data_IF_128261612818
#
_entry.id   IF_128261612818
#
_cell.length_a   1.000
_cell.length_b   1.000
_cell.length_c   1.000
_cell.angle_alpha   90.00
_cell.angle_beta   90.00
_cell.angle_gamma   90.00
#
_symmetry.space_group_name_H-M   'P 1'
#
loop_
_entity.id
_entity.type
_entity.pdbx_description
1 polymer ?
#
# COMPACT_ATOMS: atom_id res chain seq x y z
N UNK A 1 3.01 -7.36 3.12
CA UNK A 1 1.84 -7.89 2.92
C UNK A 1 2.22 -8.87 1.71
N UNK A 2 2.07 -9.94 1.76
CA UNK A 2 2.32 -10.90 0.38
C UNK A 2 1.57 -10.72 -0.37
N UNK A 3 1.89 -11.21 -1.64
CA UNK A 3 0.90 -10.70 -3.26
C UNK A 3 -0.40 -11.23 -3.04
N UNK A 4 -0.42 -12.50 -2.80
CA UNK A 4 -1.50 -13.69 -2.45
C UNK A 4 -2.98 -12.55 -1.82
N UNK A 5 -2.77 -12.14 -0.64
CA UNK A 5 -3.55 -11.46 0.06
C UNK A 5 -4.00 -9.95 -0.90
N UNK A 6 -2.88 -9.35 -1.44
CA UNK A 6 -3.78 -8.15 -2.32
C UNK A 6 -3.77 -8.46 -3.29
N UNK A 7 -3.86 -9.60 -4.12
CA UNK A 7 -4.70 -10.44 -5.13
C UNK A 7 -5.96 -10.40 -4.71
N UNK A 8 -6.00 -11.24 -3.68
CA UNK A 8 -7.43 -12.04 -3.10
C UNK A 8 -7.94 -10.36 -2.56
N UNK A 9 -7.64 -9.65 -2.03
CA UNK A 9 -8.74 -8.52 -1.83
C UNK A 9 -8.83 -7.37 -2.86
N UNK A 10 -8.11 -7.65 -4.22
CA UNK A 10 -8.52 -6.92 -5.30
C UNK A 10 -9.54 -7.73 -5.67
N UNK A 11 -9.41 -9.00 -6.16
CA UNK A 11 -10.82 -9.72 -6.90
C UNK A 11 -11.60 -9.46 -5.90
N UNK A 12 -12.17 -9.52 -4.65
CA UNK A 12 -13.29 -9.72 -4.07
C UNK A 12 -13.61 -8.08 -3.43
N UNK A 13 -12.85 -7.19 -3.87
CA UNK A 13 -13.47 -5.59 -3.23
C UNK A 13 -13.22 -5.62 -2.06
N UNK A 14 -12.46 -6.39 -1.14
CA UNK A 14 -12.42 -6.24 0.16
C UNK A 14 -11.45 -5.64 0.62
N UNK A 15 -11.98 -5.35 2.13
CA UNK A 15 -10.46 -4.33 2.57
C UNK A 15 -9.64 -5.29 3.60
N UNK A 16 -8.26 -4.59 3.82
CA UNK A 16 -7.58 -5.26 4.48
C UNK A 16 -6.93 -5.05 5.48
N UNK A 17 -6.74 -5.71 6.76
CA UNK A 17 -6.48 -5.39 7.92
C UNK A 17 -4.98 -6.22 8.14
N UNK A 18 -3.96 -4.51 8.58
CA UNK A 18 -2.68 -5.38 8.64
C UNK A 18 -2.00 -3.94 9.07
N UNK A 19 -1.05 -4.15 9.77
CA UNK A 19 -0.01 -3.53 9.92
C UNK A 19 1.23 -3.17 9.34
N UNK A 20 1.32 -4.05 8.35
CA UNK A 20 1.89 -3.79 6.71
C UNK A 20 1.67 -1.92 6.41
N UNK A 21 2.47 -1.36 6.55
CA UNK A 21 2.00 0.31 5.53
C UNK A 21 1.86 0.14 3.97
N UNK A 22 2.66 -0.52 3.89
CA UNK A 22 3.03 -0.55 2.28
C UNK A 22 1.95 -1.11 1.21
N UNK A 23 0.88 -2.12 1.63
CA UNK A 23 -0.36 -2.61 1.46
C UNK A 23 -0.73 -0.89 0.91
N UNK A 24 -0.72 -0.26 1.86
CA UNK A 24 -1.87 1.46 1.15
C UNK A 24 -1.17 1.51 -0.40
N UNK A 25 -0.06 1.40 -1.00
CA UNK A 25 0.19 1.51 -1.79
C UNK A 25 -0.19 0.81 -2.88
N UNK A 26 -0.74 -0.53 -2.79
CA UNK A 26 -1.74 -1.40 -3.72
C UNK A 26 -2.75 -1.08 -4.21
N UNK A 27 -2.97 -1.36 -5.03
CA UNK A 27 -4.83 -0.94 -5.74
C UNK A 27 -5.68 -1.93 -5.25
N UNK A 28 -5.95 -2.13 -4.44
CA UNK A 28 -6.43 -2.89 -3.65
C UNK A 28 -8.17 -1.20 -3.25
N UNK A 29 -8.84 -2.27 -2.22
CA UNK A 29 -10.31 -1.13 -2.27
C UNK A 29 -9.81 0.02 -0.67
N UNK A 30 -9.02 -0.75 -0.31
CA UNK A 30 -8.68 -0.13 1.03
C UNK A 30 -7.76 -0.84 2.28
N UNK A 31 -7.09 -0.05 3.30
CA UNK A 31 -6.05 -0.86 4.34
C UNK A 31 -7.01 -0.31 5.79
N UNK A 32 -7.42 -0.94 6.84
CA UNK A 32 -7.75 -0.90 8.09
C UNK A 32 -6.61 -1.15 8.59
N UNK A 33 -5.79 0.14 9.49
CA UNK A 33 -4.49 -0.12 9.85
C UNK A 33 -4.32 -0.73 11.45
N UNK A 34 -3.86 -2.50 11.83
CA UNK A 34 -4.12 -2.77 12.73
C UNK A 34 -3.73 -2.23 13.80
N UNK A 35 -3.19 -1.28 14.03
CA UNK A 35 -2.71 -0.75 15.06
C UNK A 35 -2.99 0.04 15.62
N UNK A 36 -3.94 0.99 14.96
CA UNK A 36 -4.85 2.02 14.64
C UNK A 36 -6.56 1.56 15.73
N UNK A 37 -6.59 0.19 14.86
CA UNK A 37 -7.58 -0.38 16.00
C UNK A 37 -7.61 -0.82 17.09
N UNK A 38 -6.35 -1.79 16.97
CA UNK A 38 -5.68 -1.71 18.56
C UNK A 38 -5.51 -0.66 19.58
N UNK A 39 -4.75 -0.11 19.59
CA UNK A 39 -4.41 1.60 20.17
C UNK A 39 -6.27 1.67 20.24
N UNK A 40 -7.31 2.09 20.03
CA UNK A 40 -8.54 2.26 19.88
C UNK A 40 -9.52 1.30 20.51
N UNK A 41 -9.19 0.19 20.46
CA UNK A 41 -9.38 -0.89 20.92
C UNK A 41 -9.38 -1.05 22.65
N UNK A 42 -7.75 -0.41 22.96
CA UNK A 42 -7.48 -0.40 24.18
C UNK A 42 -8.09 0.72 25.21
N UNK A 43 -7.85 1.57 24.42
CA UNK A 43 -8.07 2.94 25.25
C UNK A 43 -10.16 2.76 25.34
N UNK A 44 -10.20 2.31 24.89
CA UNK A 44 -12.01 1.66 24.86
C UNK A 44 -12.79 2.85 23.92
N UNK A 45 -11.73 3.61 23.11
CA UNK A 45 -12.55 4.81 21.74
C UNK A 45 -12.98 4.23 21.31
N UNK A 46 -12.74 2.71 20.22
CA UNK A 46 -13.20 2.56 19.21
C UNK A 46 -14.66 2.72 19.06
N UNK A 47 -15.34 4.00 18.03
CA UNK A 47 -16.48 4.28 17.61
C UNK A 47 -16.19 4.04 16.30
N UNK A 48 -15.23 4.37 15.35
CA UNK A 48 -15.42 4.06 14.25
C UNK A 48 -14.01 3.48 14.13
N UNK A 49 -14.04 2.22 12.60
CA UNK A 49 -12.38 1.58 12.30
C UNK A 49 -11.83 2.88 11.14
N UNK A 50 -11.00 3.14 11.50
CA UNK A 50 -9.93 4.20 10.16
C UNK A 50 -9.84 2.85 8.98
N UNK A 51 -10.27 3.31 8.07
CA UNK A 51 -9.69 2.87 6.45
C UNK A 51 -9.19 3.85 5.76
N UNK A 52 -8.26 3.73 5.11
CA UNK A 52 -7.19 4.11 4.34
C UNK A 52 -7.53 3.86 3.26
N UNK A 53 -8.73 4.34 2.00
CA UNK A 53 -9.06 3.91 1.04
C UNK A 53 -7.83 4.38 -0.02
N UNK A 54 -7.15 3.71 -1.05
CA UNK A 54 -6.16 4.00 -2.18
C UNK A 54 -7.06 4.80 -3.34
N UNK A 55 -8.11 4.64 -3.61
CA UNK A 55 -8.64 6.11 -4.44
C UNK A 55 -8.87 7.36 -3.88
N UNK A 56 -9.15 7.47 -2.57
CA UNK A 56 -8.99 8.78 -1.62
C UNK A 56 -7.74 9.22 -1.64
N UNK A 57 -6.59 8.49 -1.32
CA UNK A 57 -5.52 8.39 -1.37
C UNK A 57 -4.68 9.42 -2.48
N UNK A 58 -4.72 8.60 -3.44
CA UNK A 58 -4.70 9.36 -4.91
C UNK A 58 -4.82 10.85 -5.00
N UNK A 59 -6.53 11.14 -4.61
CA UNK A 59 -7.51 12.14 -5.22
C UNK A 59 -6.55 13.12 -4.06
N UNK A 60 -6.26 12.88 -2.63
CA UNK A 60 -6.04 13.38 -1.64
C UNK A 60 -4.22 14.33 -1.76
N UNK A 61 -3.21 13.41 -2.60
CA UNK A 61 -2.31 13.81 -2.64
C UNK A 61 -2.08 14.13 -4.36
N UNK A 62 -3.38 14.19 -4.64
CA UNK A 62 -3.07 14.67 -6.56
C UNK A 62 -2.16 13.61 -7.14
N UNK A 63 -2.01 12.40 -7.16
CA UNK A 63 -1.12 11.44 -7.67
C UNK A 63 -1.71 10.53 -8.29
N UNK A 64 -1.19 9.84 -9.49
CA UNK A 64 -1.92 8.16 -10.37
C UNK A 64 -1.06 7.13 -9.48
N UNK A 65 -1.85 6.24 -9.38
CA UNK A 65 -0.87 5.00 -9.11
C UNK A 65 0.75 5.13 -9.49
N UNK A 66 1.13 5.23 -10.65
CA UNK A 66 2.32 5.38 -10.97
C UNK A 66 3.26 6.07 -10.24
N UNK A 67 2.62 7.57 -10.06
CA UNK A 67 3.41 8.45 -9.17
C UNK A 67 3.59 7.94 -7.72
N UNK A 68 2.35 7.13 -6.99
CA UNK A 68 2.58 6.88 -5.92
C UNK A 68 3.30 5.33 -5.27
N UNK A 69 3.03 4.84 -6.67
CA UNK A 69 4.71 3.81 -6.70
C UNK A 69 5.71 4.41 -6.40
N UNK A 70 6.22 5.42 -7.72
CA UNK A 70 7.07 6.78 -7.07
C UNK A 70 7.59 6.60 -5.97
N UNK A 71 6.61 7.30 -5.58
CA UNK A 71 7.11 7.96 -4.15
C UNK A 71 7.06 6.82 -3.26
N UNK A 72 6.73 5.57 -2.72
CA UNK A 72 7.18 3.98 -2.33
C UNK A 72 8.72 4.08 -2.64
N UNK A 73 9.34 4.18 -3.64
CA UNK A 73 10.17 4.16 -4.45
C UNK A 73 11.53 5.21 -3.62
N UNK A 74 10.77 6.67 -3.76
CA UNK A 74 11.64 7.76 -3.03
C UNK A 74 11.87 7.55 -1.58
N UNK A 75 11.14 7.06 -1.03
CA UNK A 75 10.33 7.09 0.61
C UNK A 75 11.61 5.42 1.17
N UNK A 76 11.70 4.86 -0.19
CA UNK A 76 11.93 3.66 0.09
C UNK A 76 11.14 2.13 0.87
N UNK A 77 11.72 1.08 1.08
CA UNK A 77 10.49 -0.01 1.43
C UNK A 77 11.66 -1.14 1.32
N UNK A 78 10.82 -2.32 2.02
CA UNK A 78 11.61 -3.71 2.48
C UNK A 78 12.86 -4.32 1.33
N UNK A 79 12.71 -3.67 0.17
CA UNK A 79 13.39 -3.88 -1.00
C UNK A 79 14.52 -3.11 -1.52
N UNK A 80 14.13 -2.09 -1.17
CA UNK A 80 14.64 -0.61 -1.85
C UNK A 80 14.85 0.47 -0.96
N UNK A 81 16.04 0.24 -0.80
CA UNK A 81 16.41 1.88 0.49
C UNK A 81 16.02 2.80 -0.51
N UNK A 82 15.49 4.04 0.22
CA UNK A 82 15.01 5.38 -0.15
C UNK A 82 16.23 5.87 -0.70
N UNK A 83 16.02 6.91 -1.77
CA UNK A 83 16.75 7.98 -1.98
C UNK A 83 16.23 9.59 -0.91
N UNK A 84 17.13 10.10 -0.70
CA UNK A 84 17.56 11.52 0.06
C UNK A 84 18.24 12.84 -0.85
N UNK A 85 17.01 13.68 -1.77
CA UNK A 85 17.72 14.30 -2.62
C UNK A 85 17.82 15.42 -1.59
N UNK A 86 18.80 16.41 -2.34
CA UNK A 86 18.85 17.51 -1.78
C UNK A 86 18.07 18.22 -1.29
N UNK A 87 17.07 19.00 -1.70
CA UNK A 87 15.96 19.42 -2.16
C UNK A 87 15.05 18.35 -0.56
N UNK A 88 15.42 17.35 0.13
CA UNK A 88 14.96 16.74 1.16
C UNK A 88 15.69 16.88 2.55
N UNK A 89 16.86 17.62 2.40
CA UNK A 89 17.50 17.75 3.48
C UNK A 89 17.24 18.72 4.51
N UNK A 90 16.73 18.70 5.88
CA UNK A 90 17.10 18.79 6.92
C UNK A 90 15.01 18.87 6.99
N UNK A 91 14.28 17.84 6.34
CA UNK A 91 12.94 17.96 6.25
C UNK A 91 12.52 17.20 7.48
N UNK A 92 11.69 17.29 7.96
CA UNK A 92 10.82 16.24 9.34
C UNK A 92 10.14 15.54 8.19
N UNK A 93 9.77 13.87 9.13
CA UNK A 93 8.77 12.62 7.94
C UNK A 93 8.29 13.40 7.03
N UNK A 94 6.96 14.42 7.99
CA UNK A 94 5.93 14.85 7.37
C UNK A 94 6.00 15.70 6.04
N UNK A 95 7.17 16.53 6.47
CA UNK A 95 6.96 17.57 5.86
C UNK A 95 8.17 16.96 4.37
N UNK A 96 8.59 15.86 4.81
CA UNK A 96 9.44 15.33 3.65
C UNK A 96 8.39 14.69 2.65
N UNK A 97 7.63 13.57 3.72
CA UNK A 97 6.39 13.09 2.34
C UNK A 97 5.63 14.48 1.72
N UNK A 98 5.49 15.63 2.12
CA UNK A 98 4.38 16.35 1.22
C UNK A 98 6.08 17.13 0.38
N UNK A 99 7.14 16.94 0.76
CA UNK A 99 8.00 18.12 -0.18
C UNK A 99 7.98 16.72 -1.66
N UNK A 100 8.43 15.20 -1.19
CA UNK A 100 8.20 14.41 -2.05
C UNK A 100 7.01 14.41 -3.05
N UNK A 101 5.73 14.42 -2.62
CA UNK A 101 4.34 14.58 -3.21
C UNK A 101 4.59 15.59 -4.56
N UNK A 102 4.76 17.01 -3.65
CA UNK A 102 5.01 17.99 -4.28
C UNK A 102 5.87 17.79 -5.89
N UNK A 103 6.88 17.15 -5.40
CA UNK A 103 8.39 17.07 -6.74
C UNK A 103 7.97 16.35 -7.42
N UNK A 104 6.78 15.32 -7.32
CA UNK A 104 6.08 14.23 -8.28
C UNK A 104 5.44 14.66 -8.82
N UNK A 105 3.91 15.72 -8.68
CA UNK A 105 3.12 16.13 -9.00
C UNK A 105 3.35 16.46 -10.44
N UNK A 106 4.37 17.00 -11.19
CA UNK A 106 4.51 17.65 -12.34
C UNK A 106 4.82 16.22 -13.34
N UNK A 107 5.62 14.89 -12.74
CA UNK A 107 6.08 14.13 -13.63
C UNK A 107 5.12 13.01 -13.76
N UNK A 108 4.71 13.20 -14.98
CA UNK A 108 3.35 12.72 -15.51
C UNK A 108 3.58 10.98 -16.63
N UNK A 109 5.31 10.92 -16.61
CA UNK A 109 5.45 9.67 -17.58
C UNK A 109 6.11 9.01 -16.37
N UNK A 110 6.35 7.03 -16.76
CA UNK A 110 7.42 6.64 -15.85
C UNK A 110 8.66 6.76 -16.29
N UNK A 111 9.33 7.52 -17.89
CA UNK A 111 10.34 7.80 -18.27
C UNK A 111 10.64 8.99 -17.37
N UNK A 112 10.26 9.97 -17.72
CA UNK A 112 10.44 11.43 -16.74
C UNK A 112 10.48 10.87 -15.09
N UNK A 113 9.98 9.64 -14.39
CA UNK A 113 10.32 9.19 -12.90
C UNK A 113 11.57 8.72 -13.31
N UNK A 114 11.76 8.19 -14.10
CA UNK A 114 13.16 7.28 -14.03
C UNK A 114 14.27 8.20 -14.11
N UNK A 115 14.03 9.36 -15.31
CA UNK A 115 15.18 10.13 -15.01
C UNK A 115 15.59 10.65 -14.01
N UNK A 116 14.60 11.22 -13.00
CA UNK A 116 14.39 11.80 -12.19
C UNK A 116 15.40 11.03 -10.98
N UNK A 117 14.78 9.62 -10.99
CA UNK A 117 15.59 8.91 -9.80
C UNK A 117 16.68 8.76 -10.16
N UNK A 118 17.06 8.75 -11.38
CA UNK A 118 18.43 8.32 -12.09
C UNK A 118 19.17 9.63 -11.89
N UNK A 119 19.02 11.20 -11.90
CA UNK A 119 19.46 12.11 -11.05
C UNK A 119 19.82 12.40 -10.11
N UNK A 120 18.73 12.16 -9.14
CA UNK A 120 19.15 12.26 -7.08
C UNK A 120 19.66 10.84 -6.73
N UNK A 121 19.57 9.50 -7.69
CA UNK A 121 20.10 8.48 -6.87
C UNK A 121 21.80 8.16 -7.62
N UNK A 122 22.34 8.95 -8.58
CA UNK A 122 23.31 8.49 -8.86
C UNK A 122 23.75 7.03 -9.54
N UNK A 123 22.58 6.22 -9.61
CA UNK A 123 22.64 4.95 -9.76
C UNK A 123 22.60 4.75 -11.39
N UNK A 124 23.16 3.50 -12.26
CA UNK A 124 23.34 3.46 -13.16
C UNK A 124 21.83 3.12 -13.76
N UNK A 125 21.65 3.33 -14.86
CA UNK A 125 20.26 3.50 -16.17
C UNK A 125 19.63 1.92 -15.21
N UNK A 126 20.27 0.52 -16.09
CA UNK A 126 19.58 -0.82 -15.55
C UNK A 126 19.37 -0.80 -13.79
N UNK A 127 20.40 -0.09 -13.24
CA UNK A 127 19.66 -0.50 -11.93
C UNK A 127 18.96 0.29 -11.50
N UNK A 128 18.38 1.42 -12.10
CA UNK A 128 16.98 2.37 -12.33
C UNK A 128 16.06 1.56 -12.80
N UNK A 129 16.12 0.98 -13.65
CA UNK A 129 15.15 0.34 -14.44
C UNK A 129 14.96 -0.98 -13.36
N UNK A 130 15.53 -1.43 -12.89
CA UNK A 130 15.49 -3.43 -12.29
C UNK A 130 14.91 -2.39 -11.37
N UNK A 131 14.71 -1.38 -10.53
CA UNK A 131 14.00 -1.12 -9.30
C UNK A 131 12.82 -0.70 -9.34
N UNK A 132 12.09 0.43 -10.67
CA UNK A 132 10.88 0.35 -11.19
C UNK A 132 10.10 -0.81 -11.89
N UNK A 133 10.86 -1.74 -12.05
CA UNK A 133 9.94 -3.10 -12.53
C UNK A 133 9.71 -3.83 -11.26
N UNK A 134 10.94 -3.86 -9.94
CA UNK A 134 10.36 -4.62 -9.10
C UNK A 134 9.81 -4.04 -7.98
N UNK A 135 8.96 -2.39 -7.58
CA UNK A 135 7.98 -1.97 -7.30
C UNK A 135 6.59 -2.36 -7.89
N UNK A 136 7.09 -2.12 -9.45
CA UNK A 136 5.97 -2.30 -10.11
C UNK A 136 5.34 -3.94 -10.04
N UNK A 137 6.68 -4.54 -9.47
CA UNK A 137 5.72 -6.20 -9.70
C UNK A 137 4.85 -6.62 -8.35
N UNK A 138 5.91 -5.61 -7.12
CA UNK A 138 5.44 -5.60 -6.11
C UNK A 138 4.05 -4.85 -5.89
N UNK A 139 3.65 -3.68 -6.29
CA UNK A 139 2.19 -3.16 -5.95
C UNK A 139 1.33 -2.77 -6.96
N UNK A 140 1.58 -3.66 -8.20
CA UNK A 140 0.51 -3.73 -8.93
C UNK A 140 -0.04 -5.07 -8.70
N UNK A 141 -1.17 -5.38 -8.49
CA UNK A 141 -1.91 -6.61 -8.04
C UNK A 141 -2.36 -7.32 -9.37
N UNK A 142 -2.85 -6.38 -10.80
CA UNK A 142 -3.04 -6.67 -11.51
C UNK A 142 -1.99 -7.96 -12.63
N UNK A 143 -0.67 -7.56 -12.05
CA UNK A 143 0.54 -8.54 -12.63
C UNK A 143 0.87 -9.81 -11.78
N UNK A 144 -0.44 -10.00 -10.85
CA UNK A 144 -0.35 -11.03 -9.87
C UNK A 144 -1.07 -12.40 -10.94
N UNK A 145 -0.36 -13.64 -10.46
CA UNK A 145 -1.36 -14.73 -10.86
C UNK A 145 -2.42 -14.33 -9.69
N UNK A 146 -4.06 -14.99 -10.50
CA UNK A 146 -5.20 -15.13 -9.79
C UNK A 146 -5.11 -16.72 -8.93
N UNK A 147 -4.99 -16.46 -7.62
CA UNK A 147 -5.19 -16.97 -6.94
C UNK A 147 -6.38 -18.35 -6.80
N UNK A 148 -6.16 -19.13 -6.43
CA UNK A 148 -7.59 -20.70 -6.10
C UNK A 148 -7.91 -20.44 -5.05
N UNK A 149 -9.74 -19.98 -4.91
CA UNK A 149 -10.19 -20.18 -3.77
C UNK A 149 -9.87 -21.52 -2.62
N UNK A 150 -9.33 -22.79 -3.40
CA UNK A 150 -9.14 -23.75 -2.37
C UNK A 150 -8.16 -23.75 -1.65
N UNK A 151 -7.13 -22.74 -1.54
CA UNK A 151 -5.72 -22.26 -0.19
C UNK A 151 -6.92 -21.86 0.94
N UNK A 152 -8.04 -20.86 1.21
CA UNK A 152 -8.67 -20.69 2.19
C UNK A 152 -10.00 -21.06 2.63
N UNK A 153 -9.78 -22.33 2.00
CA UNK A 153 -11.05 -23.48 2.89
C UNK A 153 -10.80 -24.76 2.92
N UNK A 154 -9.79 -24.64 3.61
CA UNK A 154 -8.75 -26.12 4.33
C UNK A 154 -8.61 -26.07 5.40
N UNK A 155 -8.53 -24.79 5.88
CA UNK A 155 -8.93 -24.95 7.61
C UNK A 155 -10.64 -23.97 7.80
N UNK A 156 -11.69 -24.81 7.83
CA UNK A 156 -12.88 -24.40 8.59
C UNK A 156 -12.56 -25.65 9.40
N UNK A 157 -12.28 -25.39 10.76
CA UNK A 157 -12.31 -25.72 12.10
C UNK A 157 -13.28 -24.76 12.38
N UNK A 158 -14.52 -25.71 12.70
CA UNK A 158 -15.67 -25.38 12.92
C UNK A 158 -16.14 -24.75 14.36
N UNK A 159 -15.44 -24.47 14.79
CA UNK A 159 -15.32 -24.18 15.87
C UNK A 159 -14.70 -22.24 16.42
N UNK A 160 -14.14 -21.59 15.16
CA UNK A 160 -14.16 -20.15 15.96
C UNK A 160 -14.65 -19.32 15.71
N UNK A 161 -15.68 -19.40 14.48
CA UNK A 161 -16.00 -17.95 13.67
C UNK A 161 -17.32 -18.16 14.19
N UNK A 162 -18.09 -18.34 15.02
CA UNK A 162 -19.40 -18.22 15.71
C UNK A 162 -19.01 -17.20 16.99
N UNK A 163 -18.19 -16.46 17.48
CA UNK A 163 -18.09 -16.15 18.49
C UNK A 163 -17.64 -14.24 18.15
N UNK A 164 -17.08 -14.27 16.71
CA UNK A 164 -16.66 -12.73 15.99
C UNK A 164 -18.34 -12.28 15.07
N UNK A 165 -18.88 -12.18 15.88
CA UNK A 165 -20.25 -11.58 14.69
C UNK A 165 -19.71 -10.93 13.52
N UNK A 166 -19.96 -11.80 12.21
CA UNK A 166 -19.95 -11.04 10.93
C UNK A 166 -21.48 -10.06 11.27
N UNK A 167 -21.71 -9.19 11.11
CA UNK A 167 -22.61 -8.73 10.86
C UNK A 167 -23.10 -8.14 9.40
N UNK A 168 -23.79 -9.27 8.82
CA UNK A 168 -24.19 -9.22 7.76
C UNK A 168 -25.45 -8.19 7.70
N UNK A 169 -24.58 -7.16 7.16
CA UNK A 169 -26.06 -6.08 7.53
C UNK A 169 -25.02 -4.52 6.73
N UNK A 170 -23.83 -4.22 6.21
CA UNK A 170 -23.11 -3.28 5.97
C UNK A 170 -22.37 -3.54 4.54
N UNK A 171 -22.37 -5.14 3.62
CA UNK A 171 -22.15 -5.03 2.33
C UNK A 171 -20.36 -4.99 2.61
N UNK A 172 -20.06 -5.03 3.20
CA UNK A 172 -18.22 -4.92 3.82
C UNK A 172 -17.86 -5.98 3.46
N UNK A 173 -17.08 -6.50 2.66
CA UNK A 173 -16.25 -8.06 3.07
C UNK A 173 -14.89 -7.48 3.40
N UNK A 174 -14.69 -7.95 4.78
CA UNK A 174 -13.47 -8.03 5.51
C UNK A 174 -12.68 -9.13 5.17
N UNK A 175 -11.50 -8.98 4.64
CA UNK A 175 -9.87 -10.14 4.64
C UNK A 175 -8.96 -9.32 5.95
N UNK A 176 -9.48 -10.44 6.92
CA UNK A 176 -8.26 -10.48 8.26
C UNK A 176 -6.84 -10.87 7.62
N UNK A 177 -5.91 -10.28 7.83
CA UNK A 177 -4.33 -10.99 7.30
C UNK A 177 -3.99 -10.60 8.67
N UNK A 178 -3.73 -11.87 9.87
CA UNK A 178 -2.86 -10.79 10.88
C UNK A 178 -1.14 -11.42 10.57
#
# INVERSE_FOLDING_TARGET
MSREFAKYAYEHDCYVLTSDSDAIICSIRGVIPLNEVYSSFRRHTLKYIPVVRHDLLLVVCQLNDVQLRYLALLLGNDFVKGIHPAYTRGLRDQMLVEGFIQHIIPLQTEEEMMDDYHNHSHLPVDEVRRRFEMVKRKYDVNSYPSFPLSFLTEEEDEGVYDECGVTRGLGVSLCLIV
#
